data_IF_878516390007
#
_entry.id   IF_878516390007
#
_cell.length_a   1.000
_cell.length_b   1.000
_cell.length_c   1.000
_cell.angle_alpha   90.00
_cell.angle_beta   90.00
_cell.angle_gamma   90.00
#
_symmetry.space_group_name_H-M   'P 1'
#
loop_
_entity.id
_entity.type
_entity.pdbx_description
1 polymer ?
#
# COMPACT_ATOMS: atom_id res chain seq x y z
N UNK A 1 31.55 -27.84 16.96
CA UNK A 1 32.42 -27.18 16.18
C UNK A 1 31.51 -26.39 15.28
N UNK A 2 31.64 -25.32 15.27
CA UNK A 2 31.23 -23.90 14.74
C UNK A 2 31.28 -23.97 13.07
N UNK A 3 30.00 -23.98 12.48
CA UNK A 3 30.07 -23.15 10.83
C UNK A 3 28.67 -23.70 10.41
N UNK A 4 28.02 -22.49 9.79
CA UNK A 4 28.32 -21.00 10.04
C UNK A 4 26.46 -20.56 9.39
N UNK A 5 26.28 -19.64 9.88
CA UNK A 5 25.06 -18.71 9.73
C UNK A 5 25.24 -18.04 8.52
N UNK A 6 24.80 -18.15 7.34
CA UNK A 6 24.51 -17.20 6.19
C UNK A 6 23.22 -16.97 5.74
N UNK A 7 23.38 -15.91 7.20
CA UNK A 7 21.83 -14.93 7.00
C UNK A 7 22.61 -13.55 6.41
N UNK A 8 22.67 -13.93 5.53
CA UNK A 8 22.47 -12.37 4.61
C UNK A 8 21.76 -11.70 5.08
N UNK A 9 22.04 -10.49 4.93
CA UNK A 9 20.43 -9.19 5.09
C UNK A 9 20.08 -9.26 3.57
N UNK A 10 19.10 -9.93 3.62
CA UNK A 10 17.70 -10.09 2.16
C UNK A 10 17.51 -8.38 2.00
N UNK A 11 18.36 -7.58 1.70
CA UNK A 11 18.10 -6.27 1.02
C UNK A 11 17.08 -6.60 -0.77
N UNK A 12 16.02 -7.37 -0.64
CA UNK A 12 15.22 -7.43 -1.35
C UNK A 12 14.27 -6.53 -1.23
N UNK A 13 13.85 -5.47 -0.80
CA UNK A 13 12.22 -4.59 -0.30
C UNK A 13 12.53 -3.38 -0.74
N UNK A 14 13.65 -2.61 -1.84
CA UNK A 14 12.98 -1.71 -2.15
C UNK A 14 11.94 -1.07 -3.12
N UNK A 15 11.48 -2.15 -3.12
CA UNK A 15 10.02 -1.55 -4.26
C UNK A 15 9.10 -2.69 -3.55
N UNK A 16 9.26 -2.78 -2.42
CA UNK A 16 7.51 -3.47 -1.79
C UNK A 16 6.88 -2.63 -0.99
N UNK A 17 5.52 -2.35 -0.42
CA UNK A 17 5.18 -1.33 0.00
C UNK A 17 5.57 -2.23 1.67
N UNK A 18 5.87 -1.07 2.51
CA UNK A 18 6.43 -2.17 3.65
C UNK A 18 5.11 -1.82 4.75
N UNK A 19 4.93 -3.12 5.44
CA UNK A 19 3.60 -3.24 6.64
C UNK A 19 3.38 -1.89 7.21
N UNK A 20 4.25 -1.05 7.50
CA UNK A 20 4.01 0.01 8.47
C UNK A 20 2.72 1.22 6.98
N UNK A 21 3.71 0.96 5.85
CA UNK A 21 2.50 1.85 4.91
C UNK A 21 1.01 1.21 4.75
N UNK A 22 1.09 -0.10 4.42
CA UNK A 22 -0.37 -0.88 4.51
C UNK A 22 -1.14 -0.50 5.68
N UNK A 23 -0.53 -0.68 7.04
CA UNK A 23 -1.15 -0.57 7.88
C UNK A 23 -1.55 0.86 7.87
N UNK A 24 -1.02 1.62 7.65
CA UNK A 24 -1.37 3.20 7.72
C UNK A 24 -2.40 3.42 6.49
N UNK A 25 -2.17 2.82 5.57
CA UNK A 25 -3.56 2.93 4.10
C UNK A 25 -4.50 2.25 4.53
N UNK A 26 -4.57 1.56 5.31
CA UNK A 26 -5.68 0.40 5.61
C UNK A 26 -6.58 1.34 6.95
N UNK A 27 -5.94 2.20 7.22
CA UNK A 27 -7.07 3.01 8.62
C UNK A 27 -7.41 4.31 7.85
N UNK A 28 -6.71 4.85 7.20
CA UNK A 28 -6.98 5.83 6.45
C UNK A 28 -8.43 5.32 5.40
N UNK A 29 -8.27 4.83 4.77
CA UNK A 29 -9.76 3.59 4.31
C UNK A 29 -10.47 3.17 4.79
N UNK A 30 -10.50 2.73 5.90
CA UNK A 30 -11.11 2.52 7.10
C UNK A 30 -11.97 3.89 7.14
N UNK A 31 -11.37 4.95 7.44
CA UNK A 31 -12.30 5.89 8.80
C UNK A 31 -12.82 6.54 7.25
N UNK A 32 -12.44 6.12 5.60
CA UNK A 32 -13.52 7.14 4.73
C UNK A 32 -14.46 5.71 4.74
N UNK A 33 -14.50 4.57 5.26
CA UNK A 33 -15.53 3.19 4.68
C UNK A 33 -15.35 2.65 3.81
N UNK A 34 -13.77 2.51 3.51
CA UNK A 34 -13.37 2.00 2.38
C UNK A 34 -12.77 0.40 2.45
N UNK A 35 -12.49 -0.20 1.79
CA UNK A 35 -11.53 -1.42 1.89
C UNK A 35 -10.57 -1.75 0.75
N UNK A 36 -9.39 -2.13 1.00
CA UNK A 36 -8.04 -2.65 0.08
C UNK A 36 -7.46 -3.32 0.64
N UNK A 37 -7.39 -4.71 -0.71
CA UNK A 37 -6.19 -5.68 -0.29
C UNK A 37 -5.06 -5.01 -0.39
N UNK A 38 -4.15 -5.80 1.07
CA UNK A 38 -2.87 -5.45 0.91
C UNK A 38 -1.96 -5.37 -0.15
N UNK A 39 -2.29 -6.76 -1.04
CA UNK A 39 -1.29 -6.70 -2.52
C UNK A 39 -2.23 -5.97 -3.59
N UNK A 40 -2.85 -5.08 -3.05
CA UNK A 40 -3.78 -4.15 -4.08
C UNK A 40 -2.82 -2.57 -4.26
N UNK A 41 -2.03 -2.98 -3.15
CA UNK A 41 -1.57 -1.12 -2.87
C UNK A 41 0.29 -1.61 -3.58
N UNK A 42 0.71 -0.58 -4.65
CA UNK A 42 1.72 -0.45 -5.23
C UNK A 42 2.52 0.79 -4.65
N UNK A 43 3.70 1.11 -4.83
CA UNK A 43 4.08 2.50 -4.55
C UNK A 43 4.48 3.36 -5.83
N UNK A 44 4.60 4.35 -5.92
CA UNK A 44 4.63 5.03 -7.33
C UNK A 44 6.02 5.46 -7.11
N UNK A 45 6.31 5.59 -8.81
CA UNK A 45 7.51 6.17 -8.74
C UNK A 45 8.27 7.28 -8.17
N UNK A 46 7.02 8.12 -7.52
CA UNK A 46 7.28 9.40 -6.97
C UNK A 46 6.91 9.44 -5.34
N UNK A 47 7.06 8.18 -4.96
CA UNK A 47 7.19 8.21 -3.87
C UNK A 47 5.70 7.96 -3.04
N UNK A 48 4.69 8.27 -3.46
CA UNK A 48 3.21 8.19 -3.25
C UNK A 48 2.77 6.52 -3.53
N UNK A 49 1.48 6.56 -3.48
CA UNK A 49 0.93 4.95 -3.51
C UNK A 49 -0.52 4.95 -4.88
N UNK A 50 -0.28 3.86 -5.30
CA UNK A 50 -1.53 3.21 -5.78
C UNK A 50 -2.38 2.57 -5.48
N UNK A 51 -3.54 2.53 -5.22
CA UNK A 51 -4.38 1.74 -4.61
C UNK A 51 -5.67 1.30 -5.71
N UNK A 52 -5.08 -0.15 -6.26
CA UNK A 52 -6.18 -0.62 -7.14
C UNK A 52 -7.32 -1.10 -6.17
N UNK A 53 -8.33 -1.34 -7.07
CA UNK A 53 -9.30 -2.38 -6.75
C UNK A 53 -10.28 -2.00 -5.50
N UNK A 54 -9.97 -0.42 -4.87
CA UNK A 54 -10.67 0.01 -3.48
C UNK A 54 -12.34 -0.28 -3.40
N UNK A 55 -12.61 -0.92 -2.66
CA UNK A 55 -14.52 -0.85 -2.27
C UNK A 55 -14.81 0.23 -1.10
N UNK A 56 -16.01 1.03 -1.37
CA UNK A 56 -16.23 2.01 -0.46
C UNK A 56 -17.49 1.56 -0.33
N UNK A 57 -18.05 1.86 0.50
CA UNK A 57 -19.36 1.04 1.55
C UNK A 57 -20.62 1.94 0.64
N UNK A 58 -21.89 1.21 0.04
CA UNK A 58 -22.76 2.08 -0.60
C UNK A 58 -22.32 2.37 -1.73
N UNK A 59 -21.40 2.46 -2.24
CA UNK A 59 -20.86 2.95 -3.31
C UNK A 59 -19.93 1.62 -4.64
N UNK A 60 -19.24 2.43 -5.77
CA UNK A 60 -18.35 1.20 -6.23
C UNK A 60 -17.11 0.67 -5.73
N UNK A 61 -16.34 0.45 -6.69
CA UNK A 61 -15.14 0.32 -6.72
C UNK A 61 -13.93 1.13 -7.42
N UNK A 62 -12.91 1.86 -6.94
CA UNK A 62 -12.39 2.85 -7.01
C UNK A 62 -10.49 2.49 -7.50
N UNK A 63 -10.49 3.36 -8.66
CA UNK A 63 -8.13 3.09 -8.38
C UNK A 63 -8.49 4.65 -7.35
N UNK A 64 -7.46 4.58 -6.41
CA UNK A 64 -6.99 5.94 -5.66
C UNK A 64 -5.80 5.91 -5.64
N UNK A 65 -5.13 7.16 -5.65
CA UNK A 65 -3.70 7.58 -5.92
C UNK A 65 -3.33 8.43 -4.54
N UNK A 66 -2.75 8.25 -3.58
CA UNK A 66 -2.06 8.55 -2.74
C UNK A 66 -1.29 9.25 -3.04
N UNK A 67 -0.25 10.60 -2.31
CA UNK A 67 1.20 11.35 -2.35
C UNK A 67 1.85 10.61 -1.11
N UNK A 68 3.05 10.76 -0.98
CA UNK A 68 4.12 10.27 0.01
C UNK A 68 4.07 10.76 1.41
N UNK A 69 2.63 11.43 1.49
CA UNK A 69 2.38 11.91 2.82
C UNK A 69 0.74 10.99 3.00
N UNK A 70 0.44 10.49 2.06
CA UNK A 70 -0.54 9.52 2.08
C UNK A 70 -2.16 10.57 2.03
N UNK A 71 -1.98 11.81 1.38
CA UNK A 71 -3.06 12.72 1.10
C UNK A 71 -3.39 12.00 -0.41
N UNK A 72 -5.14 11.89 -0.40
CA UNK A 72 -5.50 11.64 -1.76
C UNK A 72 -5.61 12.14 -2.75
N UNK A 73 -4.31 12.34 -4.00
CA UNK A 73 -4.46 13.19 -4.95
C UNK A 73 -5.37 13.13 -6.61
N UNK A 74 -5.62 11.78 -6.20
CA UNK A 74 -6.26 11.20 -7.36
C UNK A 74 -7.47 10.21 -7.16
N UNK A 75 -8.60 9.52 -7.64
CA UNK A 75 -9.74 9.24 -7.82
C UNK A 75 -10.18 8.97 -8.71
N UNK A 76 -10.43 7.90 -9.23
CA UNK A 76 -11.40 7.34 -10.76
C UNK A 76 -12.29 6.01 -10.39
N UNK A 77 -13.43 6.03 -10.78
CA UNK A 77 -14.38 4.70 -10.50
C UNK A 77 -13.88 3.80 -11.90
N UNK A 78 -14.02 2.63 -11.30
CA UNK A 78 -13.86 1.53 -12.26
C UNK A 78 -15.45 1.09 -13.15
#
# INVERSE_FOLDING_TARGET
MLALCLAGPALADDHMVSDEAKAKIAEIMTDMRCEVDPDDIEMTDEGGYDLDDVICEGTGQFDIELDAEFNEVGRRAE
#
